data_IF_132341305393
#
_entry.id   IF_132341305393
#
_cell.length_a   1.000
_cell.length_b   1.000
_cell.length_c   1.000
_cell.angle_alpha   90.00
_cell.angle_beta   90.00
_cell.angle_gamma   90.00
#
_symmetry.space_group_name_H-M   'P 1'
#
loop_
_entity.id
_entity.type
_entity.pdbx_description
1 polymer ?
#
# COMPACT_ATOMS: atom_id res chain seq x y z
N UNK A 1 -3.67 10.85 18.51
CA UNK A 1 -2.85 10.33 19.05
C UNK A 1 -1.90 9.37 17.71
N UNK A 2 -0.38 10.24 17.30
CA UNK A 2 0.44 8.95 16.32
C UNK A 2 0.97 8.07 16.83
N UNK A 3 0.73 7.53 17.90
CA UNK A 3 0.99 6.17 18.14
C UNK A 3 -0.14 5.63 17.93
N UNK A 4 -1.45 5.60 18.44
CA UNK A 4 -2.40 5.08 18.22
C UNK A 4 -2.42 4.63 16.23
N UNK A 5 -2.24 5.79 15.46
CA UNK A 5 -2.32 5.64 14.15
C UNK A 5 -1.35 4.22 14.15
N UNK A 6 0.09 4.37 14.24
CA UNK A 6 0.85 3.56 13.64
C UNK A 6 0.75 2.02 14.57
N UNK A 7 0.31 1.90 15.66
CA UNK A 7 -0.52 0.94 15.76
C UNK A 7 -1.83 0.21 15.06
N UNK A 8 -2.40 1.05 15.14
CA UNK A 8 -3.84 0.37 14.27
C UNK A 8 -3.00 -0.17 12.68
N UNK A 9 -2.67 0.73 12.32
CA UNK A 9 -2.29 0.40 10.69
C UNK A 9 -1.20 -0.53 10.87
N UNK A 10 0.02 -1.02 11.88
CA UNK A 10 0.66 -2.18 11.76
C UNK A 10 -0.09 -3.15 12.29
N UNK A 11 -1.08 -3.06 13.33
CA UNK A 11 -1.84 -4.38 13.45
C UNK A 11 -2.86 -5.03 12.43
N UNK A 12 -3.18 -3.71 11.62
CA UNK A 12 -4.36 -4.07 10.16
C UNK A 12 -3.32 -4.37 9.19
N UNK A 13 -2.11 -3.71 8.99
CA UNK A 13 -1.17 -4.72 8.28
C UNK A 13 -0.82 -6.05 7.66
N UNK A 14 -0.86 -6.76 9.43
CA UNK A 14 -0.67 -7.56 9.58
C UNK A 14 -1.42 -9.06 9.13
N UNK A 15 -2.91 -8.34 9.30
CA UNK A 15 -4.28 -9.28 9.33
C UNK A 15 -4.24 -8.93 7.43
N UNK A 16 -4.32 -7.86 6.86
CA UNK A 16 -4.04 -7.78 5.77
C UNK A 16 -3.10 -8.64 4.85
N UNK A 17 -1.90 -8.60 5.20
CA UNK A 17 -1.05 -9.61 4.74
C UNK A 17 -1.18 -10.96 4.92
N UNK A 18 -1.89 -11.70 5.99
CA UNK A 18 -2.78 -13.16 6.31
C UNK A 18 -3.36 -13.33 5.04
N UNK A 19 -4.36 -12.53 5.26
CA UNK A 19 -5.73 -12.71 4.58
C UNK A 19 -5.53 -12.63 3.11
N UNK A 20 -4.15 -11.92 2.13
CA UNK A 20 -3.82 -11.88 0.80
C UNK A 20 -2.82 -13.26 0.43
N UNK A 21 -2.30 -13.44 1.67
CA UNK A 21 -1.53 -14.56 1.53
C UNK A 21 -2.32 -16.17 1.44
N UNK A 22 -3.54 -16.07 2.38
CA UNK A 22 -4.43 -17.16 2.17
C UNK A 22 -5.11 -16.96 1.10
N UNK A 23 -5.53 -15.93 0.08
CA UNK A 23 -6.06 -15.90 -1.35
C UNK A 23 -5.28 -16.24 -2.19
N UNK A 24 -3.71 -16.13 -1.80
CA UNK A 24 -2.84 -16.65 -3.05
C UNK A 24 -2.75 -17.88 -3.10
N UNK A 25 -2.71 -18.77 -2.00
CA UNK A 25 -2.27 -19.62 -1.62
C UNK A 25 -3.90 -20.85 -2.02
N UNK A 26 -4.22 -20.27 -2.04
CA UNK A 26 -6.15 -21.33 -2.31
C UNK A 26 -6.45 -20.87 -3.60
N UNK A 27 -5.66 -20.32 -4.21
CA UNK A 27 -6.37 -19.37 -5.70
C UNK A 27 -5.16 -19.81 -6.98
N UNK A 28 -4.22 -19.31 -6.27
CA UNK A 28 -2.78 -19.74 -7.48
C UNK A 28 -1.77 -21.14 -7.05
N UNK A 29 -1.71 -21.96 -8.05
CA UNK A 29 -0.94 -23.12 -7.71
C UNK A 29 0.69 -22.64 -8.02
N UNK A 30 1.08 -22.11 -9.33
CA UNK A 30 1.37 -22.00 -9.60
C UNK A 30 2.20 -20.48 -9.42
N UNK A 31 3.10 -19.64 -8.61
CA UNK A 31 2.88 -17.93 -8.55
C UNK A 31 3.59 -17.88 -9.79
N UNK A 32 4.24 -18.70 -10.12
CA UNK A 32 5.88 -18.02 -11.40
C UNK A 32 4.85 -18.15 -12.29
N UNK A 33 4.12 -18.63 -12.84
CA UNK A 33 2.94 -18.51 -13.71
C UNK A 33 2.47 -17.77 -14.23
N UNK A 34 1.86 -16.51 -12.98
CA UNK A 34 1.41 -15.61 -12.76
C UNK A 34 2.14 -14.31 -14.17
N UNK A 35 3.24 -14.18 -13.67
CA UNK A 35 3.78 -13.54 -15.09
C UNK A 35 3.51 -13.72 -16.30
N UNK A 36 3.35 -12.41 -16.96
CA UNK A 36 2.83 -12.27 -18.70
C UNK A 36 1.36 -13.32 -18.65
N UNK A 37 0.97 -13.91 -17.55
CA UNK A 37 -0.51 -14.20 -17.37
C UNK A 37 -1.69 -13.06 -17.58
N UNK A 38 -2.16 -12.62 -18.20
CA UNK A 38 -3.32 -11.26 -17.39
C UNK A 38 -4.01 -11.85 -17.19
N UNK A 39 -4.96 -13.42 -17.83
CA UNK A 39 -6.27 -13.61 -17.65
C UNK A 39 -6.32 -14.44 -15.96
N UNK A 40 -4.66 -14.86 -15.64
CA UNK A 40 -4.88 -15.26 -14.38
C UNK A 40 -4.48 -14.10 -13.24
N UNK A 41 -3.79 -12.98 -13.64
CA UNK A 41 -3.35 -11.69 -12.70
C UNK A 41 -4.99 -11.34 -12.50
N UNK A 42 -5.80 -11.57 -13.70
CA UNK A 42 -7.20 -10.28 -13.19
C UNK A 42 -8.01 -11.46 -12.30
N UNK A 43 -7.97 -12.69 -12.47
CA UNK A 43 -8.84 -13.59 -11.36
C UNK A 43 -7.89 -13.13 -10.03
N UNK A 44 -6.95 -12.97 -9.92
CA UNK A 44 -6.06 -12.55 -8.48
C UNK A 44 -6.98 -11.36 -7.87
N UNK A 45 -6.43 -10.57 -8.91
CA UNK A 45 -6.74 -9.44 -8.50
C UNK A 45 -8.41 -8.62 -8.34
N UNK A 46 -8.85 -9.61 -8.87
CA UNK A 46 -10.40 -9.39 -9.12
C UNK A 46 -11.06 -9.87 -7.44
N UNK A 47 -10.58 -10.95 -7.34
CA UNK A 47 -10.55 -11.73 -5.53
C UNK A 47 -10.14 -10.97 -5.04
N UNK A 48 -8.94 -10.34 -4.92
CA UNK A 48 -8.05 -9.63 -3.62
C UNK A 48 -9.34 -8.07 -3.30
N UNK A 49 -9.92 -7.19 -4.67
CA UNK A 49 -9.91 -5.82 -4.31
C UNK A 49 -11.04 -5.67 -3.39
N UNK A 50 -12.08 -6.62 -3.21
CA UNK A 50 -13.22 -6.63 -2.19
C UNK A 50 -12.33 -6.69 -0.85
N UNK A 51 -11.91 -7.86 -0.57
CA UNK A 51 -11.06 -8.03 0.90
C UNK A 51 -10.14 -6.45 0.85
N UNK A 52 -9.53 -5.80 0.09
CA UNK A 52 -8.43 -5.22 0.32
C UNK A 52 -9.51 -3.53 1.01
N UNK A 53 -10.60 -3.56 0.21
CA UNK A 53 -11.15 -2.20 0.50
C UNK A 53 -12.10 -2.43 2.00
N UNK A 54 -12.07 -3.44 2.26
CA UNK A 54 -12.35 -3.75 3.57
C UNK A 54 -11.73 -3.50 4.36
N UNK A 55 -10.26 -3.45 4.43
CA UNK A 55 -9.17 -3.74 5.26
C UNK A 55 -8.89 -1.63 5.28
N UNK A 56 -9.12 -1.07 3.96
CA UNK A 56 -8.85 0.34 4.10
C UNK A 56 -9.55 1.21 4.69
N UNK A 57 -11.33 0.30 5.22
CA UNK A 57 -12.34 0.74 5.62
C UNK A 57 -12.33 1.16 7.29
N UNK A 58 -11.49 -0.38 7.64
CA UNK A 58 -11.52 -0.39 8.77
C UNK A 58 -9.78 0.21 9.42
N UNK A 59 -9.08 0.42 8.43
CA UNK A 59 -8.07 0.61 9.21
C UNK A 59 -8.04 2.30 8.99
N UNK A 60 -6.77 3.09 10.12
CA UNK A 60 -6.24 4.58 10.25
C UNK A 60 -5.65 4.95 8.92
N UNK A 61 -5.73 5.06 7.74
CA UNK A 61 -5.01 5.25 6.64
C UNK A 61 -6.14 5.53 5.39
N UNK A 62 -5.15 6.09 4.48
CA UNK A 62 -5.69 6.78 3.52
C UNK A 62 -5.95 6.24 2.05
N UNK A 63 -5.37 5.17 2.21
CA UNK A 63 -5.35 4.32 1.08
C UNK A 63 -4.40 2.65 1.45
N UNK A 64 -4.84 1.61 0.47
CA UNK A 64 -4.53 0.11 0.80
C UNK A 64 -3.73 -0.13 -0.51
N UNK A 65 -2.92 -1.11 -0.35
CA UNK A 65 -2.40 -1.38 -1.84
C UNK A 65 -1.23 -2.74 -1.41
N UNK A 66 -2.10 -3.96 -2.52
CA UNK A 66 -0.87 -4.93 -2.45
C UNK A 66 0.24 -5.16 -3.50
N UNK A 67 1.38 -5.33 -3.86
CA UNK A 67 2.35 -5.33 -4.82
C UNK A 67 2.65 -6.70 -5.01
N UNK A 68 2.33 -7.29 -6.07
CA UNK A 68 2.52 -8.85 -6.26
C UNK A 68 4.06 -8.57 -7.04
N UNK A 69 5.00 -10.01 -6.62
CA UNK A 69 5.73 -10.32 -7.57
C UNK A 69 6.10 -10.81 -8.92
N UNK A 70 4.88 -10.76 -9.44
CA UNK A 70 4.86 -10.89 -10.76
C UNK A 70 4.11 -9.60 -11.29
N UNK A 71 4.36 -9.52 -12.93
CA UNK A 71 3.79 -8.62 -13.53
C UNK A 71 3.09 -9.08 -14.85
N UNK A 72 2.22 -8.11 -15.55
CA UNK A 72 1.76 -8.33 -16.83
C UNK A 72 2.80 -9.02 -18.18
N UNK A 73 4.10 -7.98 -17.93
CA UNK A 73 5.18 -9.11 -18.42
C UNK A 73 5.67 -10.00 -18.22
N UNK A 74 5.81 -11.04 -19.46
CA UNK A 74 6.84 -12.00 -19.27
C UNK A 74 8.01 -11.78 -19.19
N UNK A 75 8.53 -10.61 -19.81
CA UNK A 75 10.07 -10.20 -19.99
C UNK A 75 10.65 -9.38 -18.82
N UNK A 76 11.58 -9.91 -17.93
CA UNK A 76 11.90 -9.70 -16.76
C UNK A 76 12.14 -8.32 -16.60
N UNK A 77 13.25 -7.68 -18.28
CA UNK A 77 13.66 -6.45 -17.93
C UNK A 77 12.38 -5.45 -18.22
N UNK A 78 11.22 -5.96 -17.92
CA UNK A 78 10.10 -4.87 -17.80
C UNK A 78 10.31 -4.32 -16.79
N UNK A 79 10.57 -3.30 -15.99
CA UNK A 79 10.31 -3.28 -14.26
C UNK A 79 8.95 -2.73 -14.16
N UNK A 80 8.23 -3.70 -13.94
CA UNK A 80 6.46 -3.33 -13.59
C UNK A 80 5.85 -4.27 -12.58
N UNK A 81 5.39 -3.81 -11.82
CA UNK A 81 4.75 -5.38 -10.96
C UNK A 81 3.07 -5.13 -11.23
N UNK A 82 2.08 -6.43 -10.95
CA UNK A 82 1.21 -6.20 -10.95
C UNK A 82 0.61 -5.92 -9.18
N UNK A 83 -0.54 -5.64 -9.45
CA UNK A 83 -1.09 -5.80 -7.96
C UNK A 83 -2.33 -4.58 -8.01
N UNK A 84 -2.53 -4.04 -7.10
CA UNK A 84 -3.87 -3.18 -6.57
C UNK A 84 -3.63 -1.90 -5.37
N UNK A 85 -3.61 -0.78 -5.67
CA UNK A 85 -3.91 0.33 -4.90
C UNK A 85 -4.89 1.13 -4.99
N UNK A 86 -5.66 0.94 -3.61
CA UNK A 86 -7.04 2.14 -3.82
C UNK A 86 -6.96 2.89 -2.71
N UNK A 87 -7.41 4.29 -3.06
CA UNK A 87 -7.11 5.55 -2.42
C UNK A 87 -8.42 6.09 -1.85
N UNK A 88 -8.86 6.84 -1.01
CA UNK A 88 -9.57 7.61 -0.45
C UNK A 88 -10.15 8.85 -1.20
N UNK A 89 -11.80 8.68 -1.84
CA UNK A 89 -11.76 10.18 -2.95
C UNK A 89 -11.56 11.35 -2.26
N UNK A 90 -11.36 11.51 -0.81
CA UNK A 90 -11.19 12.26 -0.23
C UNK A 90 -10.92 11.94 1.46
N UNK A 91 -9.62 12.20 1.42
CA UNK A 91 -8.81 11.71 2.56
C UNK A 91 -9.21 12.50 3.61
N UNK A 92 -10.16 13.42 4.27
CA UNK A 92 -10.60 14.28 5.44
C UNK A 92 -11.64 13.41 5.49
N UNK A 93 -12.17 12.39 5.01
CA UNK A 93 -13.49 11.63 5.13
C UNK A 93 -12.96 10.61 5.53
N UNK A 94 -13.26 9.40 6.13
CA UNK A 94 -12.94 7.99 6.87
C UNK A 94 -13.92 7.53 5.93
N UNK A 95 -15.09 8.00 5.69
CA UNK A 95 -16.27 7.31 4.93
C UNK A 95 -16.34 7.52 3.26
N UNK A 96 -15.47 8.21 3.10
CA UNK A 96 -15.46 8.32 1.00
C UNK A 96 -15.02 7.28 0.60
N UNK A 97 -15.77 7.49 -0.98
CA UNK A 97 -15.52 6.20 -1.77
C UNK A 97 -14.07 5.86 -1.54
N UNK A 98 -13.36 5.04 -2.44
CA UNK A 98 -12.26 4.27 -2.64
C UNK A 98 -12.30 4.54 -4.00
N UNK A 99 -11.21 5.06 -4.60
CA UNK A 99 -10.42 5.06 -6.15
C UNK A 99 -9.84 3.82 -6.14
N UNK A 100 -9.44 3.49 -7.70
CA UNK A 100 -8.45 2.70 -8.11
C UNK A 100 -7.48 3.50 -8.48
N UNK A 101 -5.85 3.42 -7.75
CA UNK A 101 -4.81 3.86 -8.18
C UNK A 101 -4.20 3.23 -9.04
N UNK A 102 -3.77 1.86 -8.49
CA UNK A 102 -2.96 0.63 -9.51
C UNK A 102 -3.88 -0.55 -9.08
N UNK A 103 -3.79 -0.91 -10.29
CA UNK A 103 -4.80 -2.40 -10.61
C UNK A 103 -5.33 -2.68 -12.16
N UNK A 104 -6.01 -3.60 -12.46
CA UNK A 104 -6.80 -3.40 -14.18
C UNK A 104 -8.09 -2.70 -13.73
N UNK A 105 -8.18 -1.60 -14.60
CA UNK A 105 -9.47 -1.12 -14.52
C UNK A 105 -11.11 -1.70 -14.19
N UNK A 106 -10.95 -2.62 -15.03
CA UNK A 106 -12.19 -3.22 -15.23
C UNK A 106 -12.32 -4.23 -14.44
N UNK A 107 -11.64 -4.68 -13.16
CA UNK A 107 -11.97 -5.22 -11.70
C UNK A 107 -12.54 -4.32 -10.87
N UNK A 108 -12.14 -2.98 -10.86
CA UNK A 108 -12.44 -1.35 -10.40
C UNK A 108 -13.49 -1.33 -10.70
N UNK A 109 -14.28 -1.26 -12.05
CA UNK A 109 -15.76 -1.03 -12.28
C UNK A 109 -16.41 -1.90 -11.96
N UNK A 110 -15.76 -2.73 -12.10
CA UNK A 110 -16.76 -4.33 -11.35
C UNK A 110 -17.19 -4.31 -10.29
N UNK A 111 -16.33 -3.75 -9.54
CA UNK A 111 -16.24 -3.91 -7.51
C UNK A 111 -17.23 -2.48 -7.12
N UNK A 112 -17.37 -1.55 -8.26
CA UNK A 112 -17.98 -0.08 -8.26
C UNK A 112 -16.48 0.40 -7.66
N UNK A 113 -15.34 0.29 -7.87
CA UNK A 113 -14.16 0.97 -7.22
C UNK A 113 -13.56 2.26 -8.28
N UNK A 114 -13.95 3.22 -8.82
CA UNK A 114 -13.95 4.30 -10.45
C UNK A 114 -12.32 4.46 -10.01
N UNK A 115 -11.69 4.44 -11.45
CA UNK A 115 -10.81 4.47 -11.63
C UNK A 115 -10.00 5.99 -11.08
N UNK A 116 -8.67 6.07 -10.31
CA UNK A 116 -8.48 7.66 -10.19
C UNK A 116 -8.19 8.48 -11.11
N UNK A 117 -8.45 9.69 -11.47
CA UNK A 117 -7.71 10.20 -12.54
C UNK A 117 -6.49 10.15 -12.92
N UNK A 118 -4.88 9.61 -12.21
CA UNK A 118 -3.68 9.14 -11.90
C UNK A 118 -3.56 7.39 -11.93
N UNK A 119 -4.89 7.30 -12.29
CA UNK A 119 -4.48 5.48 -12.59
C UNK A 119 -3.40 4.87 -13.49
N UNK A 120 -2.88 4.16 -12.90
CA UNK A 120 -1.94 2.75 -13.98
C UNK A 120 -2.32 1.41 -13.66
N UNK A 121 -2.13 0.87 -14.76
CA UNK A 121 -2.67 -0.82 -14.88
C UNK A 121 -1.67 -1.49 -13.60
N UNK A 122 -0.54 -0.91 -13.47
CA UNK A 122 0.74 -1.86 -12.97
C UNK A 122 1.36 -0.51 -11.54
N UNK A 123 2.37 -0.99 -10.97
CA UNK A 123 2.96 -0.17 -10.45
C UNK A 123 4.24 -0.27 -11.04
N UNK A 124 5.34 1.07 -11.29
CA UNK A 124 6.47 1.13 -11.68
C UNK A 124 6.91 1.49 -10.30
N UNK A 125 8.46 0.29 -10.29
CA UNK A 125 8.97 0.65 -8.91
C UNK A 125 9.81 1.91 -8.30
N UNK A 126 10.44 2.63 -9.77
CA UNK A 126 10.81 3.82 -9.77
C UNK A 126 9.62 4.84 -9.14
N UNK A 127 8.21 4.75 -9.45
CA UNK A 127 7.43 5.58 -8.78
C UNK A 127 7.61 5.64 -7.50
N UNK A 128 7.53 4.68 -6.76
CA UNK A 128 7.40 4.38 -5.40
C UNK A 128 8.76 4.12 -4.60
N UNK A 129 10.16 4.88 -4.57
CA UNK A 129 10.87 4.87 -3.75
C UNK A 129 10.93 4.00 -2.18
N UNK A 130 11.81 3.04 -1.84
CA UNK A 130 11.67 2.71 -0.60
C UNK A 130 10.58 1.16 -0.59
N UNK A 131 9.68 1.16 -1.62
CA UNK A 131 9.27 0.21 -1.51
C UNK A 131 9.88 -1.18 -2.38
N UNK A 132 10.46 -0.80 -3.44
CA UNK A 132 11.03 -1.64 -4.30
C UNK A 132 12.02 -2.60 -4.08
N UNK A 133 12.88 -1.24 -2.98
CA UNK A 133 14.20 -1.99 -1.89
C UNK A 133 13.16 -2.81 -0.76
N UNK A 134 12.11 -2.77 -0.33
CA UNK A 134 11.69 -3.37 0.62
C UNK A 134 11.23 -4.58 -0.19
N UNK A 135 10.69 -4.58 -1.46
CA UNK A 135 10.84 -6.36 -2.02
C UNK A 135 11.54 -6.94 -2.25
N UNK A 136 12.77 -6.26 -2.86
CA UNK A 136 14.53 -6.63 -2.97
C UNK A 136 14.31 -7.40 -1.57
N UNK A 137 14.92 -6.86 -0.55
CA UNK A 137 15.24 -6.98 0.94
C UNK A 137 14.46 -8.32 1.37
N UNK A 138 13.14 -8.56 0.84
CA UNK A 138 12.00 -9.57 1.74
C UNK A 138 13.08 -10.79 0.87
N UNK A 139 13.84 -10.95 -0.37
CA UNK A 139 14.77 -12.02 -0.35
C UNK A 139 15.61 -13.00 0.33
N UNK A 140 15.79 -12.08 1.39
CA UNK A 140 16.41 -12.51 2.87
C UNK A 140 15.40 -12.87 3.87
N UNK A 141 16.27 -13.77 4.88
CA UNK A 141 15.76 -14.80 5.80
C UNK A 141 14.31 -13.52 6.72
N UNK A 142 13.24 -13.78 6.52
CA UNK A 142 12.10 -13.06 6.32
C UNK A 142 12.09 -12.88 7.82
N UNK A 143 12.54 -11.15 7.89
CA UNK A 143 11.79 -10.38 9.44
C UNK A 143 10.20 -10.02 8.85
N UNK A 144 9.28 -10.48 9.62
CA UNK A 144 7.74 -10.24 9.33
C UNK A 144 7.10 -9.01 9.41
N UNK A 145 8.42 -8.27 9.87
CA UNK A 145 8.35 -7.02 10.49
C UNK A 145 7.28 -5.74 9.54
N UNK A 146 6.60 -5.10 9.86
CA UNK A 146 5.97 -4.06 9.12
C UNK A 146 6.94 -3.26 8.83
N UNK A 147 7.31 -2.39 7.48
CA UNK A 147 8.24 -1.30 7.43
C UNK A 147 7.66 -0.02 6.73
N UNK A 148 7.83 1.07 7.16
CA UNK A 148 8.10 2.61 6.55
C UNK A 148 8.90 2.74 5.66
N UNK A 149 8.07 3.48 3.93
CA UNK A 149 8.95 3.93 3.42
C UNK A 149 9.48 5.81 4.21
N UNK A 150 10.05 6.08 3.33
CA UNK A 150 10.23 7.62 3.46
C UNK A 150 9.05 8.49 3.23
N UNK A 151 8.89 9.51 3.33
CA UNK A 151 8.38 10.09 3.25
C UNK A 151 8.14 10.48 1.58
N UNK A 152 7.11 9.81 0.66
CA UNK A 152 7.43 10.01 -0.69
C UNK A 152 5.88 10.30 -1.18
N UNK A 153 6.15 11.68 -2.76
CA UNK A 153 5.35 12.04 -3.00
C UNK A 153 4.29 10.99 -4.31
N UNK A 154 3.24 10.90 -3.99
CA UNK A 154 2.38 9.85 -4.97
C UNK A 154 2.25 10.35 -6.48
N UNK A 155 2.62 9.31 -7.14
CA UNK A 155 2.63 9.02 -8.62
C UNK A 155 1.69 9.88 -9.14
N UNK A 156 1.90 11.57 -9.80
CA UNK A 156 1.26 12.34 -10.63
C UNK A 156 0.51 13.03 -9.53
N UNK A 157 0.24 13.14 -8.34
CA UNK A 157 0.12 14.32 -7.69
C UNK A 157 0.98 14.84 -7.04
N UNK A 158 0.47 15.71 -5.93
CA UNK A 158 1.12 16.61 -5.31
C UNK A 158 1.41 16.20 -3.47
N UNK A 159 0.62 14.80 -3.54
CA UNK A 159 0.26 14.51 -1.95
C UNK A 159 1.41 13.83 -2.28
N UNK A 160 1.44 14.23 -0.54
CA UNK A 160 3.11 13.33 -0.12
C UNK A 160 2.14 12.18 0.96
N UNK A 161 3.38 10.51 1.16
CA UNK A 161 2.69 9.75 1.78
C UNK A 161 3.75 8.95 2.50
N UNK A 162 3.73 8.02 3.56
CA UNK A 162 4.12 7.29 4.24
C UNK A 162 3.64 6.02 3.81
N UNK A 163 4.14 5.13 3.13
CA UNK A 163 3.74 3.35 2.53
C UNK A 163 4.25 2.70 4.19
N UNK A 164 3.25 1.92 4.43
CA UNK A 164 3.70 0.84 5.54
C UNK A 164 3.18 -0.46 4.90
N UNK A 165 4.34 -0.93 4.49
CA UNK A 165 4.28 -2.70 4.09
C UNK A 165 4.60 -3.61 4.89
N UNK A 166 4.16 -4.63 4.75
CA UNK A 166 4.61 -6.04 4.96
C UNK A 166 4.48 -6.98 4.17
N UNK A 167 5.36 -7.97 3.89
CA UNK A 167 5.59 -9.35 2.94
C UNK A 167 4.68 -10.03 3.16
N UNK A 168 3.68 -10.36 2.15
CA UNK A 168 2.86 -11.54 1.69
C UNK A 168 3.87 -12.85 1.86
N UNK A 169 3.86 -13.74 2.71
CA UNK A 169 4.84 -15.34 2.71
C UNK A 169 3.65 -16.17 2.97
N UNK A 170 3.75 -17.40 2.24
CA UNK A 170 3.37 -18.47 2.43
C UNK A 170 3.93 -19.58 3.17
N UNK A 171 3.42 -20.43 3.38
CA UNK A 171 3.94 -21.93 4.26
C UNK A 171 5.20 -22.21 4.07
N UNK A 172 5.76 -21.88 3.13
CA UNK A 172 6.64 -22.63 2.53
C UNK A 172 7.74 -21.35 2.29
N UNK A 173 7.49 -20.42 2.89
CA UNK A 173 8.63 -19.30 2.90
C UNK A 173 8.39 -18.26 1.70
N UNK A 174 7.66 -19.07 0.64
CA UNK A 174 7.70 -18.14 -0.70
C UNK A 174 7.37 -16.77 -0.33
N UNK A 175 7.88 -15.77 -0.87
CA UNK A 175 7.35 -14.50 -1.18
C UNK A 175 6.51 -14.14 -1.97
N UNK A 176 5.40 -13.58 -1.81
CA UNK A 176 4.70 -13.35 -2.81
C UNK A 176 4.33 -11.71 -3.64
N UNK A 177 5.17 -11.11 -2.70
CA UNK A 177 4.95 -9.90 -2.82
C UNK A 177 4.82 -8.82 -1.22
N UNK A 178 4.43 -7.69 -1.56
CA UNK A 178 4.08 -6.83 -0.40
C UNK A 178 2.90 -6.51 -0.01
N UNK A 179 2.29 -6.34 0.97
CA UNK A 179 0.63 -5.47 0.80
C UNK A 179 1.30 -4.50 2.37
N UNK A 180 -0.17 -3.51 2.45
CA UNK A 180 -0.09 -2.37 3.51
C UNK A 180 -1.05 -1.38 3.53
N UNK A 181 -0.98 -0.39 3.97
CA UNK A 181 -1.57 0.73 3.84
C UNK A 181 -0.66 2.22 3.53
N UNK A 182 -1.65 3.05 3.33
CA UNK A 182 -0.74 4.43 2.66
C UNK A 182 -1.49 5.43 4.15
N UNK A 183 -0.59 6.21 4.35
CA UNK A 183 -0.88 7.58 5.10
C UNK A 183 -0.51 8.87 4.32
N UNK A 184 -1.22 9.41 3.95
CA UNK A 184 -1.02 10.87 3.49
C UNK A 184 -0.83 12.39 4.14
N UNK A 185 -0.86 13.17 3.64
CA UNK A 185 -0.45 14.28 4.38
C UNK A 185 -2.10 14.60 4.78
N UNK A 186 -2.74 14.94 3.71
CA UNK A 186 -4.30 15.49 3.73
C UNK A 186 -5.09 14.58 5.17
N UNK A 187 -4.68 13.25 5.25
CA UNK A 187 -5.30 12.32 5.86
C UNK A 187 -4.86 12.57 7.68
N UNK A 188 -3.41 12.53 7.84
CA UNK A 188 -2.80 12.50 8.36
C UNK A 188 -3.27 14.23 9.51
N UNK A 189 -3.04 15.36 8.66
CA UNK A 189 -4.19 16.38 9.16
C UNK A 189 -5.20 16.41 9.71
N UNK A 190 -5.91 16.03 8.92
CA UNK A 190 -7.59 15.42 9.11
C UNK A 190 -7.63 15.14 10.36
N UNK A 191 -6.98 14.19 10.78
CA UNK A 191 -7.55 12.91 11.63
C UNK A 191 -6.39 12.97 12.72
N UNK A 192 -5.47 12.98 12.80
CA UNK A 192 -4.33 13.00 13.95
C UNK A 192 -3.69 14.20 14.37
N UNK A 193 -3.67 15.37 13.59
CA UNK A 193 -2.99 16.41 13.43
C UNK A 193 -3.86 17.50 14.29
N UNK A 194 -4.93 17.15 14.70
CA UNK A 194 -6.14 18.18 15.64
C UNK A 194 -5.24 19.48 16.57
N UNK A 195 -5.91 20.97 16.51
CA UNK A 195 -5.22 21.52 16.92
C UNK A 195 -5.44 21.34 18.80
N UNK A 196 -4.16 21.57 19.25
CA UNK A 196 -3.89 21.46 20.89
C UNK A 196 -4.24 22.43 21.39
N UNK A 197 -4.67 22.42 22.46
CA UNK A 197 -4.91 23.46 23.59
C UNK A 197 -3.86 24.16 23.56
N UNK A 198 -2.53 23.87 22.98
CA UNK A 198 -1.39 24.65 23.15
C UNK A 198 -0.70 25.51 21.60
N UNK A 199 -1.11 26.70 21.73
CA UNK A 199 -1.09 27.15 20.14
C UNK A 199 0.06 26.77 19.14
N UNK A 200 1.21 26.87 19.71
CA UNK A 200 2.21 26.71 19.38
C UNK A 200 3.28 25.08 18.90
N UNK A 201 2.34 24.10 18.94
CA UNK A 201 2.72 22.57 19.07
C UNK A 201 2.79 22.51 17.66
N UNK A 202 3.95 22.44 16.87
CA UNK A 202 4.14 21.55 15.20
C UNK A 202 4.24 19.47 15.58
N UNK A 203 3.43 19.25 14.90
CA UNK A 203 3.64 17.88 14.96
C UNK A 203 4.47 17.57 13.45
N UNK A 204 5.56 16.47 14.00
CA UNK A 204 7.01 16.44 12.75
C UNK A 204 6.63 14.89 13.47
N UNK A 205 6.41 13.67 12.13
CA UNK A 205 6.90 12.52 11.77
C UNK A 205 8.49 12.70 11.21
N UNK A 206 9.41 11.91 11.71
CA UNK A 206 10.14 11.83 11.59
C UNK A 206 11.08 10.68 11.72
N UNK A 207 11.95 9.50 10.63
CA UNK A 207 12.69 8.47 11.53
C UNK A 207 13.46 8.86 12.68
N UNK A 208 13.22 7.96 13.64
CA UNK A 208 14.06 7.73 14.79
C UNK A 208 15.04 7.32 14.56
N UNK A 209 15.82 6.30 13.72
CA UNK A 209 17.34 6.43 13.30
C UNK A 209 18.03 7.80 12.51
N UNK A 210 17.31 8.60 11.85
CA UNK A 210 17.98 10.07 11.37
C UNK A 210 17.76 10.77 12.35
N UNK A 211 17.20 10.85 13.54
CA UNK A 211 17.06 11.62 14.27
C UNK A 211 15.56 13.15 13.66
N UNK A 212 15.64 14.24 14.44
CA UNK A 212 14.69 15.01 14.37
C UNK A 212 15.23 15.93 12.92
N UNK A 213 14.75 15.38 11.48
CA UNK A 213 15.15 16.26 10.70
C UNK A 213 13.68 17.06 10.34
N UNK A 214 13.74 18.27 10.10
CA UNK A 214 12.34 19.16 9.77
C UNK A 214 12.11 19.17 8.73
N UNK A 215 13.47 19.06 7.96
CA UNK A 215 13.25 19.07 6.72
C UNK A 215 12.47 17.52 6.11
N UNK A 216 12.85 16.74 6.26
CA UNK A 216 12.33 15.20 6.09
C UNK A 216 11.26 14.66 6.74
N UNK A 217 10.54 15.51 7.43
CA UNK A 217 9.53 15.05 8.39
C UNK A 217 7.95 15.97 7.72
N UNK A 218 6.86 15.03 7.85
CA UNK A 218 5.86 15.75 7.34
C UNK A 218 5.12 16.58 8.72
N UNK A 219 4.94 17.85 8.13
CA UNK A 219 4.88 19.44 8.60
C UNK A 219 3.39 19.01 8.86
N UNK A 220 2.91 19.22 10.03
CA UNK A 220 1.09 19.45 10.09
C UNK A 220 0.90 20.90 10.34
#
# INVERSE_FOLDING_TARGET
DVTSLWRNVSVMGVHLSEDMTALIEERVKDFDALSGSADALEQLEASMLGPLCQHVQQADCSGGFILLGASLSSDPAVDSHAGLYVQRSNAEHTTSDLLLYRGMADIGRQHRVMPHRKWAQEFCPADFPGLADQLEAVSAPIERACRTTELLTLPGTTEQAILLSGPMVGADGRVYGLCGFSVNQTYFSAHHAQPSAVSSLACVLSDAAEGLDIQKGLLT
#
